data_IF_615153788133
#
_entry.id   IF_615153788133
#
_cell.length_a   1.000
_cell.length_b   1.000
_cell.length_c   1.000
_cell.angle_alpha   90.00
_cell.angle_beta   90.00
_cell.angle_gamma   90.00
#
_symmetry.space_group_name_H-M   'P 1'
#
loop_
_entity.id
_entity.type
_entity.pdbx_description
1 polymer ?
2 polymer ?
3 non-polymer ?
4 water ?
#
# COMPACT_ATOMS: atom_id res chain seq x y z
N UNK A 14 -27.80 10.69 10.90
CA UNK A 14 -28.28 9.30 10.93
C UNK A 14 -28.37 8.76 12.36
N UNK A 15 -29.54 8.20 12.73
CA UNK A 15 -29.82 7.65 14.07
C UNK A 15 -31.06 6.73 14.14
N UNK A 16 -31.87 6.67 13.07
CA UNK A 16 -33.12 5.89 13.04
C UNK A 16 -32.98 4.44 12.56
N UNK A 17 -32.53 4.21 11.31
CA UNK A 17 -32.39 2.86 10.76
C UNK A 17 -30.92 2.53 10.49
N UNK A 18 -30.21 2.08 11.53
CA UNK A 18 -28.78 1.77 11.45
C UNK A 18 -28.49 0.27 11.45
N UNK A 19 -27.34 -0.12 10.87
CA UNK A 19 -26.91 -1.50 10.74
C UNK A 19 -25.50 -1.69 11.34
N UNK A 20 -25.35 -2.66 12.27
CA UNK A 20 -24.08 -2.97 12.92
C UNK A 20 -23.41 -4.13 12.17
N UNK A 21 -22.21 -3.88 11.64
CA UNK A 21 -21.43 -4.85 10.86
C UNK A 21 -20.11 -5.19 11.56
N UNK A 22 -19.80 -6.49 11.62
CA UNK A 22 -18.57 -7.03 12.21
C UNK A 22 -17.86 -7.87 11.14
N UNK A 23 -16.58 -7.56 10.89
CA UNK A 23 -15.78 -8.28 9.91
C UNK A 23 -14.32 -8.48 10.35
N UNK A 24 -13.81 -9.70 10.16
CA UNK A 24 -12.43 -10.05 10.49
C UNK A 24 -11.55 -9.74 9.28
N UNK A 25 -10.34 -9.17 9.45
CA UNK A 25 -9.50 -8.87 8.27
C UNK A 25 -8.93 -10.12 7.59
N UNK A 26 -8.54 -9.99 6.30
CA UNK A 26 -7.94 -11.09 5.56
C UNK A 26 -6.47 -11.30 5.93
N UNK A 27 -5.75 -12.17 5.19
CA UNK A 27 -4.34 -12.51 5.39
C UNK A 27 -3.41 -11.29 5.33
N UNK A 28 -3.69 -10.34 4.43
CA UNK A 28 -2.90 -9.12 4.21
C UNK A 28 -3.35 -7.94 5.09
N UNK A 29 -4.32 -8.17 5.97
CA UNK A 29 -4.88 -7.16 6.84
C UNK A 29 -5.75 -6.19 6.07
N UNK A 30 -6.62 -6.72 5.19
CA UNK A 30 -7.51 -5.92 4.36
C UNK A 30 -8.96 -6.33 4.57
N UNK A 31 -9.89 -5.38 4.32
CA UNK A 31 -11.32 -5.61 4.49
C UNK A 31 -12.08 -5.65 3.17
N UNK A 32 -11.53 -4.99 2.15
CA UNK A 32 -12.08 -4.95 0.80
C UNK A 32 -13.14 -3.90 0.53
N UNK A 33 -12.94 -2.68 1.06
CA UNK A 33 -13.86 -1.57 0.85
C UNK A 33 -13.14 -0.22 0.79
N UNK A 34 -13.73 0.76 0.08
CA UNK A 34 -13.18 2.11 -0.07
C UNK A 34 -14.03 3.12 0.70
N UNK A 35 -13.40 4.18 1.22
CA UNK A 35 -14.08 5.26 1.95
C UNK A 35 -13.82 6.61 1.30
N UNK A 36 -14.82 7.51 1.38
CA UNK A 36 -14.75 8.87 0.86
C UNK A 36 -15.41 9.83 1.85
N UNK A 37 -14.73 10.94 2.14
CA UNK A 37 -15.22 11.96 3.06
C UNK A 37 -14.52 12.01 4.40
N UNK A 38 -15.12 12.75 5.33
CA UNK A 38 -14.64 12.96 6.69
C UNK A 38 -14.92 14.36 7.18
N UNK A 39 -13.99 14.96 7.94
CA UNK A 39 -14.13 16.33 8.43
C UNK A 39 -13.34 17.30 7.56
N UNK A 40 -12.14 16.88 7.09
CA UNK A 40 -11.27 17.64 6.19
C UNK A 40 -11.95 17.82 4.83
N UNK A 41 -12.74 16.82 4.41
CA UNK A 41 -13.55 16.82 3.19
C UNK A 41 -14.95 17.25 3.63
N UNK A 42 -15.56 18.24 2.95
CA UNK A 42 -16.90 18.72 3.30
C UNK A 42 -17.98 17.75 2.78
N UNK A 43 -17.92 16.49 3.26
CA UNK A 43 -18.81 15.38 2.90
C UNK A 43 -18.68 14.27 3.98
N UNK A 44 -19.80 13.59 4.40
CA UNK A 44 -19.66 12.53 5.40
C UNK A 44 -18.93 11.28 4.88
N UNK A 45 -18.53 10.36 5.79
CA UNK A 45 -17.84 9.13 5.44
C UNK A 45 -18.80 8.14 4.76
N UNK A 46 -18.58 7.91 3.45
CA UNK A 46 -19.41 7.03 2.61
C UNK A 46 -18.56 5.87 2.08
N UNK A 47 -19.14 4.65 2.09
CA UNK A 47 -18.49 3.46 1.53
C UNK A 47 -18.72 3.55 0.02
N UNK A 48 -17.69 3.98 -0.72
CA UNK A 48 -17.76 4.21 -2.17
C UNK A 48 -17.67 2.94 -3.02
N UNK A 49 -16.86 1.95 -2.60
CA UNK A 49 -16.68 0.71 -3.35
C UNK A 49 -16.49 -0.51 -2.45
N UNK A 50 -17.10 -1.65 -2.83
CA UNK A 50 -17.00 -2.93 -2.12
C UNK A 50 -16.48 -3.99 -3.09
N UNK A 51 -15.28 -4.54 -2.80
CA UNK A 51 -14.60 -5.55 -3.61
C UNK A 51 -15.24 -6.94 -3.43
N UNK A 52 -15.44 -7.74 -4.50
CA UNK A 52 -16.07 -9.06 -4.33
C UNK A 52 -15.12 -10.12 -3.75
N UNK A 53 -15.66 -10.99 -2.89
CA UNK A 53 -14.94 -12.07 -2.24
C UNK A 53 -14.03 -11.65 -1.10
N UNK A 54 -14.30 -10.46 -0.53
CA UNK A 54 -13.52 -9.89 0.57
C UNK A 54 -14.36 -9.85 1.87
N UNK A 55 -13.75 -9.64 3.06
CA UNK A 55 -14.55 -9.58 4.31
C UNK A 55 -15.78 -8.66 4.28
N UNK A 56 -15.68 -7.49 3.60
CA UNK A 56 -16.79 -6.52 3.49
C UNK A 56 -17.94 -7.01 2.61
N UNK A 57 -17.66 -7.92 1.68
CA UNK A 57 -18.62 -8.50 0.74
C UNK A 57 -19.31 -9.76 1.30
N UNK A 58 -18.61 -10.53 2.15
CA UNK A 58 -19.09 -11.81 2.69
C UNK A 58 -19.64 -11.75 4.12
N UNK A 59 -19.53 -10.59 4.82
CA UNK A 59 -20.03 -10.43 6.19
C UNK A 59 -21.56 -10.36 6.26
N UNK A 60 -22.14 -10.69 7.42
CA UNK A 60 -23.59 -10.65 7.68
C UNK A 60 -23.88 -9.72 8.87
N UNK A 61 -24.55 -8.55 8.67
CA UNK A 61 -25.06 -8.00 7.40
C UNK A 61 -23.94 -7.48 6.50
N UNK A 62 -24.18 -7.50 5.18
CA UNK A 62 -23.22 -7.06 4.16
C UNK A 62 -23.05 -5.55 4.15
N UNK A 63 -21.79 -5.09 3.98
CA UNK A 63 -21.47 -3.67 3.86
C UNK A 63 -21.70 -3.31 2.39
N UNK A 64 -22.67 -2.43 2.14
CA UNK A 64 -23.06 -2.02 0.78
C UNK A 64 -22.52 -0.66 0.39
N UNK A 65 -22.44 -0.39 -0.92
CA UNK A 65 -21.98 0.87 -1.48
C UNK A 65 -23.04 1.95 -1.26
N UNK A 66 -22.59 3.09 -0.73
CA UNK A 66 -23.46 4.23 -0.41
C UNK A 66 -23.76 4.36 1.06
N UNK A 67 -23.36 3.36 1.88
CA UNK A 67 -23.58 3.33 3.33
C UNK A 67 -22.77 4.41 4.05
N UNK A 68 -23.46 5.24 4.84
CA UNK A 68 -22.84 6.32 5.62
C UNK A 68 -22.32 5.78 6.94
N UNK A 69 -20.99 5.83 7.13
CA UNK A 69 -20.31 5.35 8.34
C UNK A 69 -20.56 6.33 9.51
N UNK A 70 -21.08 5.80 10.62
CA UNK A 70 -21.39 6.57 11.84
C UNK A 70 -20.34 6.25 12.93
N UNK A 71 -20.07 4.96 13.17
CA UNK A 71 -19.09 4.52 14.17
C UNK A 71 -18.05 3.55 13.57
N UNK A 72 -16.79 3.66 14.06
CA UNK A 72 -15.67 2.79 13.70
C UNK A 72 -15.11 2.26 15.03
N UNK A 73 -15.37 0.97 15.33
CA UNK A 73 -14.97 0.27 16.56
C UNK A 73 -15.54 0.96 17.82
N UNK A 74 -16.75 1.50 17.68
CA UNK A 74 -17.48 2.19 18.73
C UNK A 74 -17.14 3.67 18.91
N UNK A 75 -16.26 4.21 18.05
CA UNK A 75 -15.83 5.61 18.10
C UNK A 75 -16.59 6.47 17.08
N UNK A 76 -17.05 7.66 17.53
CA UNK A 76 -17.76 8.62 16.68
C UNK A 76 -16.74 9.36 15.81
N UNK A 77 -16.86 9.22 14.48
CA UNK A 77 -15.94 9.80 13.51
C UNK A 77 -16.49 11.04 12.78
N UNK A 78 -17.50 11.71 13.37
CA UNK A 78 -18.15 12.91 12.80
C UNK A 78 -17.21 14.12 12.69
N UNK A 79 -16.27 14.26 13.65
CA UNK A 79 -15.30 15.37 13.69
C UNK A 79 -13.87 14.96 13.26
N UNK A 80 -13.72 13.76 12.73
CA UNK A 80 -12.44 13.26 12.27
C UNK A 80 -12.17 13.37 10.78
N UNK A 81 -10.91 13.60 10.45
CA UNK A 81 -10.50 13.74 9.05
C UNK A 81 -10.46 12.39 8.32
N UNK A 82 -10.30 12.41 6.98
CA UNK A 82 -10.24 11.23 6.12
C UNK A 82 -9.09 10.30 6.54
N UNK A 83 -7.88 10.86 6.75
CA UNK A 83 -6.68 10.12 7.15
C UNK A 83 -6.83 9.44 8.52
N UNK A 84 -7.50 10.11 9.47
CA UNK A 84 -7.75 9.57 10.82
C UNK A 84 -8.73 8.40 10.73
N UNK A 85 -9.84 8.57 9.98
CA UNK A 85 -10.88 7.57 9.70
C UNK A 85 -10.25 6.28 9.14
N UNK A 86 -9.37 6.43 8.13
CA UNK A 86 -8.63 5.35 7.48
C UNK A 86 -7.74 4.61 8.51
N UNK A 87 -6.99 5.38 9.33
CA UNK A 87 -6.10 4.83 10.35
C UNK A 87 -6.85 4.15 11.52
N UNK A 88 -8.09 4.58 11.81
CA UNK A 88 -8.92 3.96 12.85
C UNK A 88 -9.36 2.56 12.43
N UNK A 89 -9.74 2.40 11.14
CA UNK A 89 -10.12 1.12 10.52
C UNK A 89 -8.90 0.19 10.50
N UNK A 90 -7.70 0.75 10.26
CA UNK A 90 -6.42 0.05 10.22
C UNK A 90 -5.89 -0.35 11.61
N UNK A 91 -6.57 0.06 12.70
CA UNK A 91 -6.19 -0.25 14.08
C UNK A 91 -6.96 -1.44 14.68
N UNK A 92 -7.97 -1.96 13.95
CA UNK A 92 -8.82 -3.08 14.38
C UNK A 92 -8.34 -4.45 13.87
N UNK A 93 -7.03 -4.57 13.59
CA UNK A 93 -6.43 -5.78 13.02
C UNK A 93 -5.32 -6.35 13.92
N UNK A 98 -9.51 -9.10 17.26
CA UNK A 98 -9.02 -8.77 15.93
C UNK A 98 -10.12 -8.71 14.89
N UNK A 99 -11.04 -7.74 15.04
CA UNK A 99 -12.17 -7.54 14.12
C UNK A 99 -12.54 -6.06 14.00
N UNK A 100 -13.16 -5.67 12.88
CA UNK A 100 -13.60 -4.31 12.63
C UNK A 100 -15.11 -4.19 12.85
N UNK A 101 -15.50 -3.20 13.67
CA UNK A 101 -16.90 -2.89 13.97
C UNK A 101 -17.27 -1.62 13.22
N UNK A 102 -18.40 -1.67 12.50
CA UNK A 102 -18.92 -0.53 11.75
C UNK A 102 -20.41 -0.35 11.98
N UNK A 103 -20.84 0.88 12.28
CA UNK A 103 -22.24 1.22 12.39
C UNK A 103 -22.53 2.13 11.22
N UNK A 104 -23.34 1.65 10.26
CA UNK A 104 -23.65 2.39 9.04
C UNK A 104 -25.15 2.67 8.85
N UNK A 105 -25.45 3.62 7.93
CA UNK A 105 -26.80 3.99 7.54
C UNK A 105 -26.98 3.57 6.07
N UNK A 106 -27.84 2.56 5.77
CA UNK A 106 -27.99 2.09 4.37
C UNK A 106 -28.59 3.12 3.41
N UNK A 107 -28.02 3.20 2.19
CA UNK A 107 -28.44 4.10 1.12
C UNK A 107 -28.16 3.48 -0.25
N UNK B 13 16.20 -9.28 4.54
CA UNK B 13 16.81 -9.98 5.67
C UNK B 13 17.87 -9.08 6.42
N UNK B 14 18.65 -8.15 5.79
CA UNK B 14 19.59 -7.34 6.60
C UNK B 14 18.88 -6.34 7.51
N UNK B 15 19.52 -5.98 8.63
CA UNK B 15 18.94 -5.08 9.62
C UNK B 15 19.75 -3.82 9.93
N UNK B 16 21.08 -3.84 9.75
CA UNK B 16 21.92 -2.66 10.05
C UNK B 16 22.68 -2.13 8.83
N UNK B 17 23.25 -0.89 8.96
CA UNK B 17 24.02 -0.17 7.94
C UNK B 17 23.22 0.02 6.63
N UNK B 18 21.91 0.24 6.77
CA UNK B 18 20.98 0.39 5.64
C UNK B 18 20.96 1.80 5.06
N UNK B 19 20.69 1.90 3.75
CA UNK B 19 20.64 3.16 3.01
C UNK B 19 19.25 3.36 2.38
N UNK B 20 18.62 4.50 2.67
CA UNK B 20 17.30 4.86 2.12
C UNK B 20 17.52 5.72 0.88
N UNK B 21 17.00 5.26 -0.28
CA UNK B 21 17.16 5.94 -1.56
C UNK B 21 15.81 6.33 -2.16
N UNK B 22 15.68 7.60 -2.56
CA UNK B 22 14.50 8.17 -3.20
C UNK B 22 14.88 8.71 -4.58
N UNK B 23 14.17 8.27 -5.61
CA UNK B 23 14.42 8.70 -6.99
C UNK B 23 13.13 8.88 -7.79
N UNK B 24 13.09 9.93 -8.62
CA UNK B 24 11.95 10.24 -9.48
C UNK B 24 12.20 9.61 -10.86
N UNK B 25 11.19 8.96 -11.49
CA UNK B 25 11.43 8.34 -12.81
C UNK B 25 11.64 9.35 -13.94
N UNK B 26 12.26 8.92 -15.05
CA UNK B 26 12.47 9.77 -16.22
C UNK B 26 11.18 9.91 -17.04
N UNK B 27 11.26 10.51 -18.24
CA UNK B 27 10.13 10.73 -19.14
C UNK B 27 9.49 9.43 -19.63
N UNK B 28 10.30 8.35 -19.73
CA UNK B 28 9.88 7.02 -20.20
C UNK B 28 9.42 6.09 -19.06
N UNK B 29 9.41 6.60 -17.83
CA UNK B 29 9.03 5.85 -16.64
C UNK B 29 10.11 4.87 -16.22
N UNK B 30 11.37 5.16 -16.59
CA UNK B 30 12.54 4.33 -16.30
C UNK B 30 13.38 4.92 -15.16
N UNK B 31 14.07 4.04 -14.42
CA UNK B 31 14.94 4.43 -13.31
C UNK B 31 16.43 4.27 -13.62
N UNK B 32 16.74 3.41 -14.59
CA UNK B 32 18.10 3.16 -15.06
C UNK B 32 18.93 2.20 -14.25
N UNK B 33 18.31 1.11 -13.75
CA UNK B 33 19.00 0.06 -13.00
C UNK B 33 18.40 -1.32 -13.27
N UNK B 34 19.24 -2.37 -13.20
CA UNK B 34 18.82 -3.75 -13.42
C UNK B 34 18.76 -4.49 -12.09
N UNK B 35 17.86 -5.47 -11.97
CA UNK B 35 17.71 -6.30 -10.77
C UNK B 35 17.85 -7.79 -11.08
N UNK B 36 18.51 -8.50 -10.17
CA UNK B 36 18.71 -9.94 -10.19
C UNK B 36 18.23 -10.47 -8.85
N UNK B 37 17.60 -11.64 -8.86
CA UNK B 37 17.12 -12.26 -7.63
C UNK B 37 15.65 -12.21 -7.32
N UNK B 38 15.29 -12.85 -6.21
CA UNK B 38 13.93 -12.97 -5.70
C UNK B 38 13.77 -14.28 -4.95
N UNK B 39 12.55 -14.55 -4.45
CA UNK B 39 12.22 -15.76 -3.71
C UNK B 39 12.30 -17.02 -4.58
N UNK B 40 12.07 -16.86 -5.90
CA UNK B 40 12.10 -17.96 -6.88
C UNK B 40 13.45 -18.06 -7.62
N UNK B 41 14.45 -17.24 -7.23
CA UNK B 41 15.77 -17.21 -7.87
C UNK B 41 16.93 -17.76 -7.01
N UNK B 42 16.62 -18.18 -5.75
CA UNK B 42 17.56 -18.75 -4.74
C UNK B 42 18.57 -17.71 -4.19
N UNK B 43 18.63 -16.51 -4.80
CA UNK B 43 19.49 -15.41 -4.37
C UNK B 43 18.62 -14.18 -4.02
N UNK B 44 19.03 -13.29 -3.09
CA UNK B 44 18.19 -12.11 -2.79
C UNK B 44 18.15 -11.08 -3.91
N UNK B 45 17.29 -10.05 -3.78
CA UNK B 45 17.16 -8.99 -4.78
C UNK B 45 18.39 -8.09 -4.72
N UNK B 46 19.26 -8.18 -5.75
CA UNK B 46 20.52 -7.44 -5.88
C UNK B 46 20.46 -6.51 -7.10
N UNK B 47 21.00 -5.28 -6.97
CA UNK B 47 21.08 -4.32 -8.06
C UNK B 47 22.32 -4.75 -8.87
N UNK B 48 22.10 -5.45 -9.99
CA UNK B 48 23.16 -5.99 -10.84
C UNK B 48 23.88 -4.96 -11.70
N UNK B 49 23.17 -3.94 -12.18
CA UNK B 49 23.75 -2.90 -13.05
C UNK B 49 23.07 -1.55 -12.86
N UNK B 50 23.85 -0.46 -12.95
CA UNK B 50 23.37 0.94 -12.85
C UNK B 50 23.85 1.68 -14.11
N UNK B 51 22.89 2.23 -14.88
CA UNK B 51 23.15 2.98 -16.10
C UNK B 51 23.54 4.43 -15.81
N UNK B 52 24.55 5.01 -16.51
CA UNK B 52 24.94 6.39 -16.23
C UNK B 52 23.96 7.41 -16.80
N UNK B 53 23.81 8.54 -16.11
CA UNK B 53 22.91 9.62 -16.50
C UNK B 53 21.44 9.36 -16.27
N UNK B 54 21.13 8.35 -15.45
CA UNK B 54 19.74 7.95 -15.13
C UNK B 54 19.41 8.27 -13.66
N UNK B 55 18.10 8.27 -13.26
CA UNK B 55 17.76 8.57 -11.84
C UNK B 55 18.52 7.77 -10.79
N UNK B 56 18.78 6.47 -11.02
CA UNK B 56 19.50 5.58 -10.10
C UNK B 56 20.98 5.96 -9.93
N UNK B 57 21.57 6.61 -10.94
CA UNK B 57 22.96 7.07 -10.95
C UNK B 57 23.11 8.48 -10.37
N UNK B 58 22.10 9.35 -10.56
CA UNK B 58 22.15 10.76 -10.16
C UNK B 58 21.54 11.09 -8.78
N UNK B 59 20.77 10.16 -8.18
CA UNK B 59 20.14 10.36 -6.87
C UNK B 59 21.17 10.38 -5.73
N UNK B 60 20.83 11.06 -4.61
CA UNK B 60 21.68 11.15 -3.42
C UNK B 60 20.89 10.71 -2.17
N UNK B 61 21.25 9.59 -1.49
CA UNK B 61 22.38 8.69 -1.77
C UNK B 61 22.22 7.90 -3.07
N UNK B 62 23.35 7.60 -3.73
CA UNK B 62 23.38 6.88 -5.01
C UNK B 62 23.12 5.39 -4.84
N UNK B 63 22.32 4.81 -5.74
CA UNK B 63 22.04 3.37 -5.77
C UNK B 63 23.24 2.75 -6.50
N UNK B 64 24.04 1.97 -5.77
CA UNK B 64 25.25 1.34 -6.31
C UNK B 64 25.04 -0.13 -6.68
N UNK B 65 25.93 -0.66 -7.53
CA UNK B 65 25.89 -2.05 -7.98
C UNK B 65 26.32 -2.99 -6.85
N UNK B 66 25.54 -4.04 -6.65
CA UNK B 66 25.77 -5.04 -5.61
C UNK B 66 24.85 -4.88 -4.42
N UNK B 67 24.24 -3.69 -4.26
CA UNK B 67 23.32 -3.34 -3.17
C UNK B 67 22.12 -4.29 -3.09
N UNK B 68 21.88 -4.84 -1.90
CA UNK B 68 20.78 -5.76 -1.64
C UNK B 68 19.52 -4.98 -1.27
N UNK B 69 18.47 -5.10 -2.10
CA UNK B 69 17.19 -4.43 -1.89
C UNK B 69 16.44 -5.11 -0.74
N UNK B 70 16.03 -4.33 0.27
CA UNK B 70 15.31 -4.79 1.45
C UNK B 70 13.83 -4.38 1.33
N UNK B 71 13.58 -3.09 1.00
CA UNK B 71 12.23 -2.56 0.83
C UNK B 71 12.03 -1.85 -0.50
N UNK B 72 10.85 -2.05 -1.11
CA UNK B 72 10.43 -1.39 -2.34
C UNK B 72 9.16 -0.63 -1.97
N UNK B 73 9.27 0.72 -1.93
CA UNK B 73 8.19 1.64 -1.54
C UNK B 73 7.61 1.28 -0.16
N UNK B 74 8.51 0.91 0.76
CA UNK B 74 8.20 0.53 2.13
C UNK B 74 7.62 -0.85 2.33
N UNK B 75 7.73 -1.73 1.32
CA UNK B 75 7.19 -3.09 1.36
C UNK B 75 8.31 -4.15 1.44
N UNK B 76 8.15 -5.12 2.36
CA UNK B 76 9.08 -6.24 2.54
C UNK B 76 8.90 -7.18 1.34
N UNK B 77 9.96 -7.33 0.53
CA UNK B 77 9.96 -8.11 -0.71
C UNK B 77 10.72 -9.45 -0.61
N UNK B 78 11.10 -9.87 0.62
CA UNK B 78 11.83 -11.12 0.89
C UNK B 78 11.11 -12.38 0.41
N UNK B 79 9.76 -12.41 0.53
CA UNK B 79 8.92 -13.55 0.13
C UNK B 79 8.36 -13.41 -1.31
N UNK B 80 8.61 -12.30 -1.97
CA UNK B 80 8.14 -12.08 -3.31
C UNK B 80 9.09 -12.51 -4.42
N UNK B 81 8.52 -12.94 -5.54
CA UNK B 81 9.28 -13.44 -6.69
C UNK B 81 9.96 -12.31 -7.48
N UNK B 82 10.84 -12.67 -8.44
CA UNK B 82 11.56 -11.72 -9.30
C UNK B 82 10.59 -10.83 -10.08
N UNK B 83 9.57 -11.44 -10.73
CA UNK B 83 8.57 -10.72 -11.53
C UNK B 83 7.69 -9.77 -10.70
N UNK B 84 7.32 -10.17 -9.47
CA UNK B 84 6.52 -9.35 -8.54
C UNK B 84 7.32 -8.11 -8.13
N UNK B 85 8.61 -8.31 -7.78
CA UNK B 85 9.57 -7.28 -7.40
C UNK B 85 9.71 -6.22 -8.51
N UNK B 86 9.86 -6.67 -9.77
CA UNK B 86 9.97 -5.82 -10.97
C UNK B 86 8.68 -4.98 -11.12
N UNK B 87 7.51 -5.63 -10.97
CA UNK B 87 6.20 -5.00 -11.07
C UNK B 87 5.90 -4.02 -9.92
N UNK B 88 6.48 -4.24 -8.73
CA UNK B 88 6.32 -3.32 -7.58
C UNK B 88 7.07 -2.02 -7.85
N UNK B 89 8.30 -2.11 -8.42
CA UNK B 89 9.15 -0.98 -8.79
C UNK B 89 8.47 -0.19 -9.93
N UNK B 90 7.79 -0.91 -10.86
CA UNK B 90 7.08 -0.33 -12.00
C UNK B 90 5.72 0.31 -11.62
N UNK B 91 5.36 0.29 -10.32
CA UNK B 91 4.13 0.90 -9.81
C UNK B 91 4.45 2.24 -9.11
N UNK B 92 5.64 2.80 -9.36
CA UNK B 92 6.14 4.04 -8.75
C UNK B 92 5.91 5.32 -9.59
N UNK B 93 5.33 5.20 -10.80
CA UNK B 93 5.09 6.34 -11.68
C UNK B 93 3.67 6.92 -11.55
N UNK B 97 1.99 12.99 -9.01
CA UNK B 97 3.39 12.66 -9.22
C UNK B 97 3.86 11.56 -8.28
N UNK B 98 4.66 10.64 -8.81
CA UNK B 98 5.19 9.50 -8.09
C UNK B 98 6.71 9.41 -8.02
N UNK B 99 7.21 8.62 -7.07
CA UNK B 99 8.63 8.40 -6.83
C UNK B 99 8.91 6.98 -6.32
N UNK B 100 10.16 6.51 -6.47
CA UNK B 100 10.56 5.18 -6.02
C UNK B 100 11.41 5.25 -4.76
N UNK B 101 10.99 4.52 -3.72
CA UNK B 101 11.68 4.41 -2.44
C UNK B 101 12.34 3.03 -2.37
N UNK B 102 13.62 3.00 -2.00
CA UNK B 102 14.39 1.78 -1.88
C UNK B 102 15.25 1.77 -0.62
N UNK B 103 15.06 0.78 0.26
CA UNK B 103 15.92 0.61 1.43
C UNK B 103 16.87 -0.50 1.03
N UNK B 104 18.18 -0.19 0.94
CA UNK B 104 19.18 -1.15 0.50
C UNK B 104 20.31 -1.38 1.51
N UNK B 105 21.00 -2.51 1.36
CA UNK B 105 22.17 -2.88 2.14
C UNK B 105 23.37 -2.80 1.17
N UNK B 106 24.34 -1.88 1.39
CA UNK B 106 25.47 -1.76 0.44
C UNK B 106 26.37 -2.99 0.37
N UNK B 107 26.86 -3.30 -0.83
CA UNK B 107 27.75 -4.42 -1.16
C UNK B 107 28.51 -4.16 -2.46
N UNK C 14 -9.84 -15.85 -30.30
CA UNK C 14 -9.80 -15.13 -31.58
C UNK C 14 -9.13 -13.77 -31.48
N UNK C 15 -8.28 -13.44 -32.46
CA UNK C 15 -7.54 -12.17 -32.50
C UNK C 15 -8.00 -11.26 -33.65
N UNK C 16 -9.33 -11.23 -33.89
CA UNK C 16 -9.99 -10.41 -34.91
C UNK C 16 -11.05 -9.53 -34.25
N UNK C 17 -11.36 -8.36 -34.86
CA UNK C 17 -12.34 -7.37 -34.39
C UNK C 17 -12.08 -6.93 -32.94
N UNK C 18 -10.82 -6.58 -32.65
CA UNK C 18 -10.37 -6.14 -31.32
C UNK C 18 -10.48 -4.64 -31.14
N UNK C 19 -10.74 -4.20 -29.89
CA UNK C 19 -10.91 -2.78 -29.54
C UNK C 19 -9.75 -2.29 -28.65
N UNK C 20 -9.09 -1.19 -29.06
CA UNK C 20 -8.00 -0.57 -28.31
C UNK C 20 -8.56 0.56 -27.46
N UNK C 21 -8.43 0.43 -26.13
CA UNK C 21 -8.94 1.40 -25.16
C UNK C 21 -7.80 2.06 -24.38
N UNK C 22 -7.83 3.40 -24.33
CA UNK C 22 -6.86 4.24 -23.63
C UNK C 22 -7.58 5.03 -22.54
N UNK C 23 -7.09 4.98 -21.29
CA UNK C 23 -7.71 5.69 -20.18
C UNK C 23 -6.70 6.17 -19.13
N UNK C 24 -6.85 7.42 -18.70
CA UNK C 24 -6.02 8.03 -17.66
C UNK C 24 -6.71 7.78 -16.32
N UNK C 25 -5.97 7.45 -15.22
CA UNK C 25 -6.65 7.22 -13.93
C UNK C 25 -7.22 8.50 -13.32
N UNK C 26 -8.11 8.37 -12.33
CA UNK C 26 -8.70 9.54 -11.67
C UNK C 26 -7.72 10.16 -10.64
N UNK C 27 -8.20 11.10 -9.81
CA UNK C 27 -7.41 11.79 -8.79
C UNK C 27 -6.80 10.85 -7.74
N UNK C 28 -7.45 9.69 -7.49
CA UNK C 28 -7.00 8.69 -6.53
C UNK C 28 -6.25 7.51 -7.18
N UNK C 29 -5.94 7.64 -8.46
CA UNK C 29 -5.21 6.64 -9.23
C UNK C 29 -6.01 5.42 -9.62
N UNK C 30 -7.35 5.54 -9.63
CA UNK C 30 -8.27 4.46 -9.98
C UNK C 30 -8.95 4.66 -11.33
N UNK C 31 -9.30 3.54 -11.98
CA UNK C 31 -9.93 3.52 -13.31
C UNK C 31 -11.44 3.27 -13.27
N UNK C 32 -11.90 2.56 -12.24
CA UNK C 32 -13.31 2.24 -12.04
C UNK C 32 -13.83 0.99 -12.70
N UNK C 33 -12.94 0.02 -13.01
CA UNK C 33 -13.34 -1.24 -13.61
C UNK C 33 -12.82 -2.46 -12.84
N UNK C 34 -13.55 -3.57 -12.89
CA UNK C 34 -13.17 -4.82 -12.23
C UNK C 34 -12.77 -5.88 -13.26
N UNK C 35 -11.72 -6.67 -12.93
CA UNK C 35 -11.26 -7.78 -13.77
C UNK C 35 -11.50 -9.10 -13.06
N UNK C 36 -12.11 -10.06 -13.78
CA UNK C 36 -12.44 -11.37 -13.24
C UNK C 36 -11.70 -12.46 -14.01
N UNK C 37 -11.14 -13.42 -13.28
CA UNK C 37 -10.44 -14.56 -13.85
C UNK C 37 -8.98 -14.39 -14.14
N UNK C 38 -8.40 -15.43 -14.73
CA UNK C 38 -7.00 -15.54 -15.10
C UNK C 38 -6.60 -16.95 -15.44
N UNK C 39 -5.31 -17.20 -15.66
CA UNK C 39 -4.76 -18.52 -16.00
C UNK C 39 -4.90 -19.51 -14.83
N UNK C 40 -4.76 -19.02 -13.58
CA UNK C 40 -4.90 -19.84 -12.36
C UNK C 40 -6.35 -19.95 -11.90
N UNK C 41 -7.28 -19.24 -12.57
CA UNK C 41 -8.71 -19.23 -12.28
C UNK C 41 -9.49 -20.13 -13.26
N UNK C 42 -10.81 -20.30 -13.00
CA UNK C 42 -11.71 -21.13 -13.80
C UNK C 42 -12.11 -20.52 -15.16
N UNK C 43 -11.87 -19.21 -15.34
CA UNK C 43 -12.21 -18.47 -16.57
C UNK C 43 -11.11 -17.45 -16.98
N UNK C 44 -11.01 -17.05 -18.28
CA UNK C 44 -9.98 -16.05 -18.66
C UNK C 44 -10.32 -14.64 -18.18
N UNK C 45 -9.35 -13.69 -18.32
CA UNK C 45 -9.50 -12.30 -17.88
C UNK C 45 -10.60 -11.58 -18.68
N UNK C 46 -11.70 -11.27 -17.98
CA UNK C 46 -12.91 -10.61 -18.50
C UNK C 46 -13.20 -9.38 -17.63
N UNK C 47 -13.71 -8.29 -18.23
CA UNK C 47 -14.11 -7.09 -17.49
C UNK C 47 -15.48 -7.40 -16.88
N UNK C 48 -15.51 -7.59 -15.55
CA UNK C 48 -16.73 -7.96 -14.81
C UNK C 48 -17.63 -6.80 -14.39
N UNK C 49 -17.05 -5.61 -14.19
CA UNK C 49 -17.81 -4.42 -13.77
C UNK C 49 -17.18 -3.13 -14.30
N UNK C 50 -18.05 -2.16 -14.65
CA UNK C 50 -17.67 -0.82 -15.11
C UNK C 50 -18.55 0.15 -14.30
N UNK C 51 -17.94 0.85 -13.32
CA UNK C 51 -18.63 1.79 -12.43
C UNK C 51 -19.04 3.07 -13.18
N UNK C 52 -20.21 3.69 -12.91
CA UNK C 52 -20.60 4.90 -13.65
C UNK C 52 -19.82 6.16 -13.25
N UNK C 53 -19.55 7.00 -14.24
CA UNK C 53 -18.83 8.27 -14.07
C UNK C 53 -17.34 8.15 -13.83
N UNK C 54 -16.77 6.95 -14.09
CA UNK C 54 -15.34 6.67 -13.89
C UNK C 54 -14.60 6.68 -15.25
N UNK C 55 -13.25 6.82 -15.30
CA UNK C 55 -12.55 6.83 -16.60
C UNK C 55 -12.86 5.66 -17.54
N UNK C 56 -13.11 4.45 -16.99
CA UNK C 56 -13.44 3.24 -17.76
C UNK C 56 -14.82 3.34 -18.43
N UNK C 57 -15.72 4.15 -17.84
CA UNK C 57 -17.07 4.40 -18.32
C UNK C 57 -17.10 5.56 -19.32
N UNK C 58 -16.20 6.55 -19.16
CA UNK C 58 -16.16 7.76 -19.97
C UNK C 58 -15.13 7.74 -21.12
N UNK C 59 -14.29 6.70 -21.22
CA UNK C 59 -13.29 6.57 -22.29
C UNK C 59 -13.95 6.23 -23.64
N UNK C 60 -13.36 6.73 -24.75
CA UNK C 60 -13.85 6.48 -26.11
C UNK C 60 -12.73 5.79 -26.92
N UNK C 61 -12.88 4.51 -27.35
CA UNK C 61 -14.06 3.62 -27.19
C UNK C 61 -14.27 3.18 -25.73
N UNK C 62 -15.53 2.82 -25.40
CA UNK C 62 -15.92 2.42 -24.06
C UNK C 62 -15.57 0.96 -23.75
N UNK C 63 -15.06 0.73 -22.53
CA UNK C 63 -14.75 -0.59 -21.99
C UNK C 63 -16.07 -1.11 -21.43
N UNK C 64 -16.57 -2.22 -21.97
CA UNK C 64 -17.86 -2.80 -21.59
C UNK C 64 -17.72 -4.06 -20.73
N UNK C 65 -18.78 -4.36 -19.95
CA UNK C 65 -18.84 -5.56 -19.09
C UNK C 65 -18.99 -6.78 -20.00
N UNK C 66 -18.03 -7.70 -19.89
CA UNK C 66 -17.98 -8.92 -20.68
C UNK C 66 -16.78 -9.00 -21.60
N UNK C 67 -16.15 -7.84 -21.90
CA UNK C 67 -14.97 -7.71 -22.77
C UNK C 67 -13.78 -8.52 -22.25
N UNK C 68 -13.24 -9.40 -23.11
CA UNK C 68 -12.11 -10.27 -22.80
C UNK C 68 -10.82 -9.50 -22.99
N UNK C 69 -9.99 -9.42 -21.93
CA UNK C 69 -8.72 -8.69 -21.98
C UNK C 69 -7.66 -9.53 -22.70
N UNK C 70 -7.06 -8.97 -23.75
CA UNK C 70 -6.02 -9.61 -24.58
C UNK C 70 -4.65 -9.03 -24.21
N UNK C 71 -4.51 -7.69 -24.24
CA UNK C 71 -3.26 -7.00 -23.91
C UNK C 71 -3.45 -5.92 -22.85
N UNK C 72 -2.46 -5.77 -21.97
CA UNK C 72 -2.38 -4.72 -20.94
C UNK C 72 -1.05 -4.03 -21.21
N UNK C 73 -1.10 -2.77 -21.70
CA UNK C 73 0.06 -1.93 -22.08
C UNK C 73 0.96 -2.64 -23.12
N UNK C 74 0.32 -3.44 -23.98
CA UNK C 74 0.97 -4.18 -25.04
C UNK C 74 1.47 -5.57 -24.72
N UNK C 75 1.40 -5.98 -23.43
CA UNK C 75 1.86 -7.30 -23.00
C UNK C 75 0.75 -8.35 -23.04
N UNK C 76 1.07 -9.55 -23.58
CA UNK C 76 0.15 -10.69 -23.65
C UNK C 76 -0.05 -11.25 -22.24
N UNK C 77 -1.32 -11.34 -21.81
CA UNK C 77 -1.68 -11.79 -20.46
C UNK C 77 -2.38 -13.17 -20.45
N UNK C 78 -2.32 -13.91 -21.58
CA UNK C 78 -2.95 -15.23 -21.76
C UNK C 78 -2.50 -16.29 -20.76
N UNK C 79 -1.18 -16.37 -20.49
CA UNK C 79 -0.58 -17.37 -19.59
C UNK C 79 -0.33 -16.85 -18.15
N UNK C 80 -0.71 -15.58 -17.87
CA UNK C 80 -0.50 -14.96 -16.56
C UNK C 80 -1.68 -15.14 -15.60
N UNK C 81 -1.36 -15.28 -14.29
CA UNK C 81 -2.32 -15.45 -13.19
C UNK C 81 -3.11 -14.16 -12.94
N UNK C 82 -4.19 -14.24 -12.12
CA UNK C 82 -5.02 -13.10 -11.76
C UNK C 82 -4.21 -11.99 -11.05
N UNK C 83 -3.40 -12.37 -10.04
CA UNK C 83 -2.56 -11.43 -9.28
C UNK C 83 -1.52 -10.74 -10.16
N UNK C 84 -0.95 -11.48 -11.14
CA UNK C 84 0.02 -10.96 -12.11
C UNK C 84 -0.64 -9.91 -13.00
N UNK C 85 -1.89 -10.19 -13.45
CA UNK C 85 -2.73 -9.32 -14.28
C UNK C 85 -3.04 -8.01 -13.53
N UNK C 86 -3.41 -8.10 -12.24
CA UNK C 86 -3.70 -6.96 -11.36
C UNK C 86 -2.44 -6.09 -11.22
N UNK C 87 -1.27 -6.74 -11.06
CA UNK C 87 0.04 -6.11 -10.95
C UNK C 87 0.45 -5.39 -12.25
N UNK C 88 -0.01 -5.91 -13.42
CA UNK C 88 0.25 -5.29 -14.72
C UNK C 88 -0.50 -3.97 -14.87
N UNK C 89 -1.79 -3.95 -14.45
CA UNK C 89 -2.65 -2.76 -14.49
C UNK C 89 -2.10 -1.68 -13.53
N UNK C 90 -1.71 -2.11 -12.30
CA UNK C 90 -1.14 -1.25 -11.26
C UNK C 90 0.24 -0.68 -11.62
N UNK C 91 0.97 -1.33 -12.57
CA UNK C 91 2.29 -0.91 -13.03
C UNK C 91 2.18 0.37 -13.88
N UNK C 92 2.15 1.52 -13.19
CA UNK C 92 2.02 2.87 -13.77
C UNK C 92 3.19 3.31 -14.67
N UNK C 93 4.39 2.72 -14.47
CA UNK C 93 5.58 3.04 -15.27
C UNK C 93 5.53 2.47 -16.69
N UNK C 94 4.68 1.46 -16.93
CA UNK C 94 4.53 0.82 -18.24
C UNK C 94 3.46 1.51 -19.12
N UNK C 95 2.79 2.54 -18.55
CA UNK C 95 1.76 3.33 -19.23
C UNK C 95 2.38 4.32 -20.20
N UNK C 96 1.82 4.39 -21.42
CA UNK C 96 2.26 5.30 -22.47
C UNK C 96 1.49 6.63 -22.32
N UNK C 97 2.24 7.74 -22.10
CA UNK C 97 1.73 9.11 -21.91
C UNK C 97 0.73 9.24 -20.73
N UNK C 98 0.99 8.47 -19.68
CA UNK C 98 0.18 8.46 -18.45
C UNK C 98 -1.16 7.74 -18.53
N UNK C 99 -1.45 7.08 -19.65
CA UNK C 99 -2.71 6.35 -19.81
C UNK C 99 -2.53 4.84 -20.01
N UNK C 100 -3.42 4.06 -19.37
CA UNK C 100 -3.44 2.61 -19.43
C UNK C 100 -4.01 2.16 -20.78
N UNK C 101 -3.26 1.29 -21.48
CA UNK C 101 -3.64 0.74 -22.77
C UNK C 101 -4.22 -0.65 -22.57
N UNK C 102 -5.41 -0.90 -23.14
CA UNK C 102 -6.09 -2.18 -23.05
C UNK C 102 -6.59 -2.63 -24.42
N UNK C 103 -6.25 -3.87 -24.81
CA UNK C 103 -6.76 -4.46 -26.04
C UNK C 103 -7.77 -5.52 -25.64
N UNK C 104 -9.04 -5.31 -26.03
CA UNK C 104 -10.13 -6.23 -25.65
C UNK C 104 -10.89 -6.80 -26.85
N UNK C 105 -11.53 -7.96 -26.61
CA UNK C 105 -12.41 -8.65 -27.56
C UNK C 105 -13.84 -8.44 -27.01
N UNK C 106 -14.71 -7.68 -27.72
CA UNK C 106 -16.06 -7.41 -27.19
C UNK C 106 -16.95 -8.65 -27.02
N UNK C 107 -17.70 -8.69 -25.90
CA UNK C 107 -18.63 -9.75 -25.52
C UNK C 107 -19.67 -9.23 -24.51
N UNK D 13 16.14 13.78 7.08
CA UNK D 13 17.48 13.95 7.63
C UNK D 13 18.45 12.87 7.03
N UNK D 14 19.66 12.53 7.59
CA UNK D 14 20.52 11.53 6.94
C UNK D 14 19.86 10.17 6.68
N UNK D 15 20.13 9.59 5.49
CA UNK D 15 19.59 8.31 5.05
C UNK D 15 20.63 7.17 4.99
N UNK D 16 21.65 7.24 5.85
CA UNK D 16 22.71 6.21 5.93
C UNK D 16 22.86 5.67 7.36
N UNK D 17 23.43 4.49 7.49
CA UNK D 17 23.60 3.83 8.76
C UNK D 17 22.31 3.63 9.53
N UNK D 18 21.30 3.24 8.78
CA UNK D 18 19.96 3.00 9.31
C UNK D 18 19.76 1.60 9.85
N UNK D 19 18.93 1.48 10.90
CA UNK D 19 18.62 0.21 11.58
C UNK D 19 17.14 -0.13 11.40
N UNK D 20 16.87 -1.35 10.93
CA UNK D 20 15.52 -1.88 10.74
C UNK D 20 15.19 -2.77 11.93
N UNK D 21 14.19 -2.36 12.72
CA UNK D 21 13.75 -3.05 13.92
C UNK D 21 12.34 -3.61 13.73
N UNK D 22 12.17 -4.91 13.99
CA UNK D 22 10.91 -5.63 13.88
C UNK D 22 10.51 -6.11 15.27
N UNK D 23 9.31 -5.73 15.74
CA UNK D 23 8.83 -6.12 17.06
C UNK D 23 7.33 -6.47 17.08
N UNK D 24 6.99 -7.54 17.82
CA UNK D 24 5.61 -7.99 18.00
C UNK D 24 5.10 -7.39 19.32
N UNK D 25 3.84 -6.91 19.40
CA UNK D 25 3.36 -6.38 20.68
C UNK D 25 3.08 -7.47 21.71
N UNK D 26 2.96 -7.11 23.00
CA UNK D 26 2.66 -8.07 24.07
C UNK D 26 1.17 -8.51 24.04
N UNK D 27 0.72 -9.24 25.08
CA UNK D 27 -0.67 -9.71 25.21
C UNK D 27 -1.70 -8.56 25.29
N UNK D 28 -1.25 -7.37 25.69
CA UNK D 28 -2.08 -6.16 25.82
C UNK D 28 -1.95 -5.19 24.63
N UNK D 29 -1.21 -5.61 23.60
CA UNK D 29 -0.98 -4.82 22.39
C UNK D 29 -0.03 -3.67 22.57
N UNK D 30 0.86 -3.76 23.58
CA UNK D 30 1.85 -2.73 23.90
C UNK D 30 3.26 -3.12 23.44
N UNK D 31 4.08 -2.12 23.08
CA UNK D 31 5.45 -2.34 22.63
C UNK D 31 6.51 -1.98 23.68
N UNK D 32 6.15 -1.10 24.61
CA UNK D 32 7.01 -0.67 25.70
C UNK D 32 7.99 0.45 25.40
N UNK D 33 7.70 1.25 24.36
CA UNK D 33 8.54 2.39 23.99
C UNK D 33 7.74 3.69 23.88
N UNK D 34 8.44 4.83 24.04
CA UNK D 34 7.83 6.16 23.94
C UNK D 34 8.43 6.91 22.77
N UNK D 35 7.61 7.73 22.10
CA UNK D 35 8.04 8.59 20.99
C UNK D 35 7.77 10.05 21.32
N UNK D 36 8.78 10.90 21.06
CA UNK D 36 8.72 12.35 21.31
C UNK D 36 9.05 13.09 20.02
N UNK D 37 8.19 14.03 19.65
CA UNK D 37 8.37 14.85 18.46
C UNK D 37 7.36 14.65 17.35
N UNK D 38 7.56 15.41 16.28
CA UNK D 38 6.73 15.42 15.08
C UNK D 38 6.88 16.71 14.31
N UNK D 39 6.19 16.82 13.16
CA UNK D 39 6.23 18.01 12.31
C UNK D 39 5.59 19.24 12.98
N UNK D 40 4.55 19.00 13.82
CA UNK D 40 3.83 20.04 14.57
C UNK D 40 4.50 20.31 15.93
N UNK D 41 5.59 19.58 16.23
CA UNK D 41 6.33 19.69 17.49
C UNK D 41 7.68 20.41 17.29
N UNK D 42 8.34 20.79 18.40
CA UNK D 42 9.62 21.50 18.41
C UNK D 42 10.83 20.65 17.97
N UNK D 43 10.67 19.32 17.91
CA UNK D 43 11.75 18.38 17.54
C UNK D 43 11.26 17.24 16.61
N UNK D 44 12.14 16.55 15.84
CA UNK D 44 11.66 15.42 15.02
C UNK D 44 11.37 14.18 15.89
N UNK D 45 10.69 13.16 15.32
CA UNK D 45 10.32 11.93 16.03
C UNK D 45 11.56 11.16 16.53
N UNK D 46 11.71 11.12 17.86
CA UNK D 46 12.81 10.47 18.59
C UNK D 46 12.22 9.47 19.59
N UNK D 47 12.89 8.32 19.77
CA UNK D 47 12.49 7.31 20.76
C UNK D 47 13.00 7.86 22.11
N UNK D 48 12.08 8.39 22.93
CA UNK D 48 12.38 9.02 24.21
C UNK D 48 12.56 8.05 25.40
N UNK D 49 11.93 6.85 25.34
CA UNK D 49 12.01 5.86 26.41
C UNK D 49 11.85 4.43 25.90
N UNK D 50 12.59 3.49 26.51
CA UNK D 50 12.55 2.05 26.25
C UNK D 50 12.48 1.37 27.64
N UNK D 51 11.31 0.85 28.01
CA UNK D 51 11.08 0.18 29.30
C UNK D 51 11.75 -1.21 29.35
N UNK D 52 12.31 -1.65 30.49
CA UNK D 52 12.97 -2.97 30.53
C UNK D 52 12.01 -4.16 30.53
N UNK D 53 12.40 -5.23 29.85
CA UNK D 53 11.64 -6.47 29.74
C UNK D 53 10.48 -6.45 28.76
N UNK D 54 10.33 -5.35 28.00
CA UNK D 54 9.27 -5.15 27.01
C UNK D 54 9.75 -5.55 25.60
N UNK D 55 8.85 -5.77 24.60
CA UNK D 55 9.31 -6.16 23.24
C UNK D 55 10.36 -5.24 22.62
N UNK D 56 10.31 -3.92 22.89
CA UNK D 56 11.26 -2.93 22.37
C UNK D 56 12.67 -3.10 22.97
N UNK D 57 12.74 -3.71 24.18
CA UNK D 57 13.98 -3.97 24.90
C UNK D 57 14.59 -5.34 24.56
N UNK D 58 13.73 -6.34 24.24
CA UNK D 58 14.15 -7.72 23.95
C UNK D 58 14.39 -8.04 22.46
N UNK D 59 13.91 -7.18 21.53
CA UNK D 59 14.07 -7.39 20.08
C UNK D 59 15.53 -7.26 19.63
N UNK D 60 15.90 -7.98 18.56
CA UNK D 60 17.26 -7.97 17.98
C UNK D 60 17.16 -7.53 16.50
N UNK D 61 17.65 -6.32 16.11
CA UNK D 61 18.32 -5.29 16.93
C UNK D 61 17.39 -4.59 17.91
N UNK D 62 17.96 -4.12 19.03
CA UNK D 62 17.23 -3.43 20.09
C UNK D 62 16.97 -1.97 19.73
N UNK D 63 15.76 -1.49 20.07
CA UNK D 63 15.38 -0.09 19.88
C UNK D 63 15.99 0.66 21.07
N UNK D 64 16.83 1.65 20.78
CA UNK D 64 17.53 2.42 21.80
C UNK D 64 16.96 3.83 21.97
N UNK D 65 17.20 4.44 23.14
CA UNK D 65 16.75 5.80 23.46
C UNK D 65 17.62 6.80 22.69
N UNK D 66 16.97 7.70 21.96
CA UNK D 66 17.62 8.71 21.15
C UNK D 66 17.55 8.42 19.66
N UNK D 67 17.02 7.23 19.28
CA UNK D 67 16.87 6.81 17.89
C UNK D 67 15.84 7.67 17.16
N UNK D 68 16.26 8.27 16.03
CA UNK D 68 15.41 9.13 15.20
C UNK D 68 14.61 8.23 14.27
N UNK D 69 13.27 8.24 14.39
CA UNK D 69 12.39 7.41 13.58
C UNK D 69 12.25 7.99 12.17
N UNK D 70 12.62 7.18 11.16
CA UNK D 70 12.55 7.57 9.75
C UNK D 70 11.28 6.99 9.12
N UNK D 71 11.05 5.66 9.28
CA UNK D 71 9.87 4.99 8.74
C UNK D 71 9.14 4.16 9.79
N UNK D 72 7.80 4.12 9.68
CA UNK D 72 6.89 3.30 10.50
C UNK D 72 6.10 2.46 9.50
N UNK D 73 6.35 1.14 9.48
CA UNK D 73 5.75 0.15 8.57
C UNK D 73 5.98 0.53 7.09
N UNK D 74 7.14 1.13 6.82
CA UNK D 74 7.56 1.56 5.49
C UNK D 74 7.14 2.95 5.05
N UNK D 75 6.38 3.67 5.89
CA UNK D 75 5.88 5.01 5.57
C UNK D 75 6.76 6.13 6.13
N UNK D 76 7.01 7.18 5.33
CA UNK D 76 7.79 8.36 5.71
C UNK D 76 6.96 9.19 6.70
N UNK D 77 7.56 9.57 7.84
CA UNK D 77 6.88 10.31 8.90
C UNK D 77 7.49 11.71 9.14
N UNK D 78 8.24 12.24 8.17
CA UNK D 78 8.91 13.55 8.25
C UNK D 78 7.94 14.74 8.29
N UNK D 79 6.91 14.74 7.42
CA UNK D 79 5.92 15.82 7.33
C UNK D 79 4.62 15.54 8.12
N UNK D 80 4.59 14.43 8.88
CA UNK D 80 3.43 14.04 9.68
C UNK D 80 3.50 14.53 11.12
N UNK D 81 2.34 14.86 11.71
CA UNK D 81 2.20 15.34 13.10
C UNK D 81 2.45 14.20 14.09
N UNK D 82 2.63 14.54 15.40
CA UNK D 82 2.84 13.57 16.47
C UNK D 82 1.66 12.60 16.60
N UNK D 83 0.42 13.13 16.57
CA UNK D 83 -0.83 12.36 16.67
C UNK D 83 -0.97 11.36 15.52
N UNK D 84 -0.56 11.77 14.31
CA UNK D 84 -0.56 10.94 13.09
C UNK D 84 0.47 9.81 13.23
N UNK D 85 1.66 10.13 13.79
CA UNK D 85 2.76 9.18 14.05
C UNK D 85 2.31 8.08 15.02
N UNK D 86 1.61 8.47 16.11
CA UNK D 86 1.04 7.58 17.12
C UNK D 86 -0.03 6.66 16.46
N UNK D 87 -0.84 7.25 15.57
CA UNK D 87 -1.89 6.57 14.80
C UNK D 87 -1.30 5.55 13.81
N UNK D 88 -0.07 5.81 13.29
CA UNK D 88 0.63 4.89 12.39
C UNK D 88 1.13 3.66 13.15
N UNK D 89 1.65 3.85 14.38
CA UNK D 89 2.15 2.77 15.25
C UNK D 89 0.96 1.91 15.71
N UNK D 90 -0.18 2.56 16.01
CA UNK D 90 -1.42 1.90 16.43
C UNK D 90 -2.12 1.16 15.28
N UNK D 91 -1.79 1.51 14.02
CA UNK D 91 -2.37 0.88 12.82
C UNK D 91 -1.81 -0.54 12.63
N UNK D 92 -2.47 -1.51 13.29
CA UNK D 92 -2.10 -2.93 13.28
C UNK D 92 -2.26 -3.64 11.93
N UNK D 93 -3.04 -3.05 10.99
CA UNK D 93 -3.27 -3.60 9.64
C UNK D 93 -2.05 -3.53 8.74
N UNK D 94 -1.24 -2.47 8.90
CA UNK D 94 -0.04 -2.22 8.11
C UNK D 94 1.21 -2.97 8.61
N UNK D 95 1.04 -3.83 9.63
CA UNK D 95 2.11 -4.63 10.21
C UNK D 95 2.38 -5.89 9.39
N UNK D 96 3.63 -6.09 8.97
CA UNK D 96 4.06 -7.24 8.18
C UNK D 96 4.29 -8.42 9.12
N UNK D 97 3.47 -9.49 8.97
CA UNK D 97 3.47 -10.73 9.76
C UNK D 97 3.28 -10.48 11.28
N UNK D 98 2.42 -9.51 11.59
CA UNK D 98 2.11 -9.11 12.96
C UNK D 98 3.22 -8.34 13.66
N UNK D 99 4.24 -7.90 12.91
CA UNK D 99 5.39 -7.16 13.44
C UNK D 99 5.36 -5.69 13.03
N UNK D 100 5.66 -4.80 13.99
CA UNK D 100 5.77 -3.37 13.75
C UNK D 100 7.16 -3.12 13.20
N UNK D 101 7.23 -2.51 12.00
CA UNK D 101 8.49 -2.22 11.34
C UNK D 101 8.91 -0.79 11.65
N UNK D 102 10.12 -0.64 12.22
CA UNK D 102 10.69 0.66 12.56
C UNK D 102 12.06 0.84 11.92
N UNK D 103 12.17 1.81 11.02
CA UNK D 103 13.43 2.14 10.36
C UNK D 103 13.94 3.40 11.07
N UNK D 104 14.98 3.24 11.91
CA UNK D 104 15.51 4.34 12.71
C UNK D 104 16.98 4.67 12.39
N UNK D 105 17.41 5.86 12.84
CA UNK D 105 18.78 6.38 12.72
C UNK D 105 19.30 6.51 14.17
N UNK D 106 20.37 5.78 14.56
CA UNK D 106 20.86 5.89 15.95
C UNK D 106 21.55 7.21 16.24
N UNK D 107 21.35 7.76 17.45
CA UNK D 107 21.93 9.03 17.89
C UNK D 107 22.36 8.97 19.37
N UNK E 6 -11.93 15.27 -3.84
CA UNK E 6 -12.66 14.17 -3.20
C UNK E 6 -11.75 12.94 -3.05
N UNK E 7 -11.14 12.79 -1.86
CA UNK E 7 -10.22 11.70 -1.53
C UNK E 7 -10.93 10.36 -1.32
N UNK E 8 -10.35 9.29 -1.89
CA UNK E 8 -10.83 7.91 -1.78
C UNK E 8 -9.65 7.01 -1.40
N UNK E 9 -9.86 6.10 -0.42
CA UNK E 9 -8.79 5.21 0.07
C UNK E 9 -9.28 3.76 0.25
N UNK E 10 -8.57 2.75 -0.33
CA UNK E 10 -8.98 1.36 -0.12
C UNK E 10 -8.51 0.82 1.23
N UNK E 11 -9.31 -0.06 1.85
CA UNK E 11 -9.03 -0.65 3.16
C UNK E 11 -9.25 -2.17 3.19
N UNK F 6 19.80 -17.27 -14.23
CA UNK F 6 19.83 -16.07 -13.40
C UNK F 6 19.12 -14.91 -14.09
N UNK F 7 17.84 -14.68 -13.73
CA UNK F 7 16.97 -13.63 -14.28
C UNK F 7 17.47 -12.22 -13.97
N UNK F 8 17.58 -11.38 -15.03
CA UNK F 8 18.02 -9.99 -14.94
C UNK F 8 17.04 -9.13 -15.75
N UNK F 9 16.40 -8.15 -15.10
CA UNK F 9 15.41 -7.27 -15.73
C UNK F 9 15.79 -5.79 -15.62
N UNK F 10 15.87 -5.05 -16.75
CA UNK F 10 16.18 -3.61 -16.65
C UNK F 10 14.96 -2.77 -16.29
N UNK F 11 15.13 -1.79 -15.39
CA UNK F 11 14.08 -0.90 -14.91
C UNK F 11 14.38 0.57 -15.22
N UNK G 1 -26.31 -19.24 -1.28
CA UNK G 1 -25.43 -20.40 -1.33
C UNK G 1 -23.98 -20.00 -1.54
N UNK G 2 -23.04 -20.76 -0.95
CA UNK G 2 -21.60 -20.53 -1.08
C UNK G 2 -21.04 -21.19 -2.32
N UNK G 3 -20.07 -20.53 -2.97
CA UNK G 3 -19.40 -21.05 -4.16
C UNK G 3 -17.96 -20.57 -4.27
N UNK G 4 -17.09 -21.43 -4.81
CA UNK G 4 -15.69 -21.10 -5.07
C UNK G 4 -15.65 -20.61 -6.50
N UNK G 5 -15.52 -19.28 -6.67
CA UNK G 5 -15.52 -18.63 -7.98
C UNK G 5 -14.15 -18.04 -8.32
N UNK G 6 -14.00 -17.53 -9.55
CA UNK G 6 -12.78 -16.89 -10.02
C UNK G 6 -12.57 -15.56 -9.31
N UNK G 7 -11.32 -15.25 -8.96
CA UNK G 7 -10.93 -14.02 -8.26
C UNK G 7 -11.31 -12.77 -9.07
N UNK G 8 -11.87 -11.77 -8.38
CA UNK G 8 -12.29 -10.50 -8.96
C UNK G 8 -11.66 -9.36 -8.17
N UNK G 9 -11.03 -8.41 -8.87
CA UNK G 9 -10.35 -7.27 -8.23
C UNK G 9 -10.77 -5.92 -8.85
N UNK G 10 -11.19 -4.92 -8.03
CA UNK G 10 -11.51 -3.61 -8.61
C UNK G 10 -10.26 -2.76 -8.84
N UNK G 11 -10.23 -2.01 -9.96
CA UNK G 11 -9.12 -1.14 -10.35
C UNK G 11 -9.52 0.33 -10.48
N UNK H 1 9.08 24.02 38.19
CA UNK H 1 8.77 24.99 37.14
C UNK H 1 8.01 24.34 35.97
N UNK H 2 7.14 25.10 35.32
CA UNK H 2 6.36 24.66 34.17
C UNK H 2 7.12 24.90 32.88
N UNK H 3 6.95 24.01 31.89
CA UNK H 3 7.58 24.14 30.58
C UNK H 3 6.72 23.58 29.46
N UNK H 4 6.73 24.28 28.32
CA UNK H 4 6.01 23.84 27.12
C UNK H 4 7.03 23.02 26.32
N UNK H 5 6.85 21.70 26.33
CA UNK H 5 7.74 20.75 25.67
C UNK H 5 7.04 20.00 24.53
N UNK H 6 7.83 19.22 23.76
CA UNK H 6 7.35 18.39 22.66
C UNK H 6 6.51 17.24 23.21
N UNK H 7 5.41 16.91 22.52
CA UNK H 7 4.47 15.84 22.91
C UNK H 7 5.14 14.47 22.94
N UNK H 8 4.90 13.72 24.03
CA UNK H 8 5.43 12.38 24.25
C UNK H 8 4.28 11.41 24.54
N UNK H 9 4.26 10.26 23.84
CA UNK H 9 3.21 9.24 24.00
C UNK H 9 3.81 7.84 24.16
N UNK H 10 3.43 7.08 25.23
CA UNK H 10 3.95 5.71 25.36
C UNK H 10 3.13 4.70 24.58
N UNK H 11 3.80 3.83 23.81
CA UNK H 11 3.19 2.80 22.98
C UNK H 11 3.47 1.39 23.52
#
# INVERSE_FOLDING_TARGET
GSSPEKPTPNGGIPHDNLVLIRMKPDENGRFGFNVKGGYDQKMPVIVSRVAPGTPADLCVPRLNEGDQVVLINGRDIAEHTHDQVVLFIKASCERHSGELMLLVRPN
GSSPEKPTPNGGIPHDNLVLIRMKPDENGRFGFNVKGGYDQKMPVIVSRVAPGTPADLCVPRLNEGDQVVLINGRDIAEHTHDQVVLFIKASCERHSGELMLLVRPN
GSSPEKPTPNGGIPHDNLVLIRMKPDENGRFGFNVKGGYDQKMPVIVSRVAPGTPADLCVPRLNEGDQVVLINGRDIAEHTHDQVVLFIKASCERHSGELMLLVRPN
GSSPEKPTPNGGIPHDNLVLIRMKPDENGRFGFNVKGGYDQKMPVIVSRVAPGTPADLCVPRLNEGDQVVLINGRDIAEHTHDQVVLFIKASCERHSGELMLLVRPN
SWARVSKETPL
SWARVSKETPL
SWARVSKETPL
SWARVSKETPL
#
